data_IF_195802459042
#
_entry.id   IF_195802459042
#
_cell.length_a   1.000
_cell.length_b   1.000
_cell.length_c   1.000
_cell.angle_alpha   90.00
_cell.angle_beta   90.00
_cell.angle_gamma   90.00
#
_symmetry.space_group_name_H-M   'P 1'
#
loop_
_entity.id
_entity.type
_entity.pdbx_description
1 polymer ?
#
# COMPACT_ATOMS: atom_id res chain seq x y z
N UNK A 1 17.26 -7.08 -7.12
CA UNK A 1 16.39 -7.12 -8.18
C UNK A 1 15.58 -5.80 -8.30
N UNK A 2 14.62 -5.46 -8.67
CA UNK A 2 13.89 -3.61 -8.68
C UNK A 2 12.68 -4.42 -9.19
N UNK A 3 11.52 -4.24 -8.84
CA UNK A 3 9.99 -4.01 -8.99
C UNK A 3 9.82 -3.50 -10.81
N UNK A 4 8.97 -4.07 -11.65
CA UNK A 4 8.54 -3.86 -12.44
C UNK A 4 8.30 -2.48 -12.66
N UNK A 5 8.14 -1.41 -13.67
CA UNK A 5 7.84 -0.20 -13.94
C UNK A 5 6.16 -0.30 -14.14
N UNK A 6 5.43 0.61 -13.65
CA UNK A 6 3.86 0.25 -13.29
C UNK A 6 3.59 0.76 -14.86
N UNK A 7 4.19 1.06 -16.19
CA UNK A 7 3.76 0.93 -17.60
C UNK A 7 4.39 -0.39 -18.14
N UNK A 8 5.18 -1.19 -17.68
CA UNK A 8 5.59 -2.65 -17.76
C UNK A 8 4.23 -3.93 -17.02
N UNK A 9 3.17 -3.03 -15.76
CA UNK A 9 2.17 -3.67 -15.71
C UNK A 9 0.79 -3.43 -15.59
N UNK A 10 0.42 -3.10 -17.11
CA UNK A 10 -0.31 -2.42 -17.70
C UNK A 10 -1.15 -3.54 -18.06
N UNK A 11 -2.33 -3.82 -17.37
CA UNK A 11 -3.02 -4.90 -18.04
C UNK A 11 -2.66 -6.48 -17.57
N UNK A 12 -2.55 -6.10 -16.38
CA UNK A 12 -1.51 -7.09 -15.49
C UNK A 12 -2.21 -7.50 -14.28
N UNK A 13 -3.04 -8.34 -13.33
CA UNK A 13 -3.16 -8.49 -12.18
C UNK A 13 -2.65 -9.55 -11.33
N UNK A 14 -1.86 -8.27 -10.07
CA UNK A 14 -1.46 -8.74 -8.87
C UNK A 14 -2.34 -9.35 -7.60
N UNK A 15 -1.92 -11.05 -7.45
CA UNK A 15 -3.09 -11.24 -6.16
C UNK A 15 -2.05 -11.58 -4.67
N UNK A 16 -2.72 -10.12 -3.97
CA UNK A 16 -1.60 -10.46 -2.41
C UNK A 16 -2.36 -11.20 -1.74
N UNK A 17 -1.98 -12.49 -0.70
CA UNK A 17 -2.52 -12.98 0.51
C UNK A 17 -1.99 -12.12 1.44
N UNK A 18 -2.55 -11.45 1.84
CA UNK A 18 -2.63 -10.67 3.53
C UNK A 18 -2.30 -11.43 4.40
N UNK A 19 -1.52 -10.93 5.15
CA UNK A 19 -0.61 -11.77 5.86
C UNK A 19 -2.05 -11.93 6.83
N UNK A 20 -1.60 -13.08 6.90
CA UNK A 20 -2.54 -13.98 8.33
C UNK A 20 -2.38 -15.26 9.01
N UNK A 21 -3.62 -16.14 9.43
CA UNK A 21 -3.73 -17.18 9.81
C UNK A 21 -3.24 -18.51 8.70
N UNK A 22 -3.52 -18.03 7.83
CA UNK A 22 -3.33 -18.93 6.38
C UNK A 22 -1.97 -18.73 5.89
N UNK A 23 -1.47 -17.70 6.01
CA UNK A 23 -0.38 -17.57 5.07
C UNK A 23 0.97 -19.06 5.58
N UNK A 24 0.94 -19.37 6.49
CA UNK A 24 2.02 -20.57 6.55
C UNK A 24 1.44 -21.85 5.75
N UNK A 25 0.11 -21.91 6.40
CA UNK A 25 -0.38 -23.52 4.91
C UNK A 25 -0.31 -22.92 3.91
N UNK A 26 -0.06 -22.18 3.82
CA UNK A 26 0.07 -21.05 1.77
C UNK A 26 1.36 -21.47 1.24
N UNK A 27 2.47 -21.21 2.44
CA UNK A 27 4.10 -21.68 2.28
C UNK A 27 4.32 -22.73 2.22
N UNK A 28 3.60 -23.57 2.95
CA UNK A 28 3.77 -25.23 3.31
C UNK A 28 3.31 -26.01 1.78
N UNK A 29 2.35 -25.03 1.06
CA UNK A 29 2.21 -25.90 -0.53
C UNK A 29 3.65 -25.85 -1.71
N UNK A 30 4.11 -24.58 -1.43
CA UNK A 30 5.76 -24.20 -2.32
C UNK A 30 6.21 -23.58 -1.32
N UNK A 31 7.49 -24.47 -0.96
CA UNK A 31 8.41 -23.75 -0.19
C UNK A 31 9.43 -23.28 -0.52
N UNK A 32 9.73 -23.55 -1.96
CA UNK A 32 10.41 -22.69 -3.29
C UNK A 32 10.23 -21.54 -3.36
N UNK A 33 8.82 -21.44 -3.27
CA UNK A 33 8.28 -19.72 -3.79
C UNK A 33 7.94 -19.79 -5.21
N UNK A 34 8.35 -20.69 -6.25
CA UNK A 34 8.52 -20.68 -7.75
C UNK A 34 7.06 -20.59 -7.94
N UNK A 35 5.43 -21.37 -8.04
CA UNK A 35 4.74 -22.01 -8.25
C UNK A 35 3.58 -20.83 -7.44
N UNK A 36 3.72 -20.00 -6.69
CA UNK A 36 3.08 -19.30 -6.19
C UNK A 36 1.97 -18.32 -7.27
N UNK A 37 1.04 -18.85 -6.74
CA UNK A 37 -0.29 -18.19 -7.40
C UNK A 37 -0.78 -17.20 -6.73
N UNK A 38 -0.09 -16.50 -5.41
CA UNK A 38 -0.38 -15.38 -5.01
C UNK A 38 0.67 -14.86 -4.12
N UNK A 39 1.13 -13.45 -4.17
CA UNK A 39 2.21 -13.17 -3.08
C UNK A 39 2.08 -13.21 -1.63
N UNK A 40 2.74 -14.23 -0.96
CA UNK A 40 2.25 -13.62 0.77
C UNK A 40 2.98 -12.17 0.96
N UNK A 41 2.05 -11.57 1.86
CA UNK A 41 2.65 -9.92 2.10
C UNK A 41 2.79 -10.75 3.65
N UNK A 42 3.76 -9.91 4.30
CA UNK A 42 4.66 -9.72 5.93
C UNK A 42 3.68 -8.54 6.66
N UNK A 43 3.73 -8.87 7.74
CA UNK A 43 3.24 -7.73 8.61
C UNK A 43 4.49 -6.70 9.45
N UNK A 44 3.91 -5.59 9.59
CA UNK A 44 5.41 -4.90 9.96
C UNK A 44 6.11 -5.44 11.32
N UNK A 45 6.16 -6.75 11.93
CA UNK A 45 6.76 -7.23 12.85
C UNK A 45 7.42 -8.17 12.14
N UNK A 46 6.99 -8.81 11.41
CA UNK A 46 7.83 -9.92 10.41
C UNK A 46 8.73 -9.94 9.13
N UNK A 47 9.71 -9.07 8.49
CA UNK A 47 10.05 -8.78 7.36
C UNK A 47 11.21 -9.38 7.04
N UNK A 48 12.20 -10.22 8.06
CA UNK A 48 12.77 -11.20 7.70
C UNK A 48 12.78 -12.72 7.01
N UNK A 49 11.26 -12.71 6.06
CA UNK A 49 10.85 -13.81 5.56
C UNK A 49 11.60 -14.16 4.08
N UNK A 50 12.06 -14.94 3.86
CA UNK A 50 12.73 -15.11 2.40
C UNK A 50 11.50 -14.81 1.48
N UNK A 51 10.31 -14.89 1.33
CA UNK A 51 9.46 -14.16 0.37
C UNK A 51 8.87 -12.67 0.55
N UNK A 52 9.66 -12.34 1.46
CA UNK A 52 9.18 -10.77 2.10
C UNK A 52 9.12 -9.96 0.53
N UNK A 53 7.74 -9.86 -0.16
CA UNK A 53 8.14 -8.39 -1.26
C UNK A 53 6.81 -7.67 -0.80
N UNK A 54 6.23 -7.84 -0.54
CA UNK A 54 4.94 -7.01 0.00
C UNK A 54 5.08 -6.72 1.45
N UNK A 55 4.64 -5.55 1.98
CA UNK A 55 4.32 -5.55 3.49
C UNK A 55 3.32 -4.74 3.90
N UNK A 56 2.17 -5.19 5.07
CA UNK A 56 0.84 -4.69 4.80
C UNK A 56 1.37 -3.78 6.32
N UNK A 57 1.54 -2.31 6.28
CA UNK A 57 1.74 -1.61 7.65
C UNK A 57 0.22 -0.54 7.71
N UNK A 58 -0.85 -1.03 8.32
CA UNK A 58 -1.67 -0.52 8.34
C UNK A 58 -2.25 1.17 9.24
N UNK A 59 -0.80 1.27 9.94
CA UNK A 59 -0.65 2.71 10.46
C UNK A 59 0.24 3.52 9.20
N UNK A 60 0.08 4.77 9.11
CA UNK A 60 1.24 5.67 8.37
C UNK A 60 2.15 5.96 9.28
N UNK A 61 3.38 5.77 9.05
CA UNK A 61 4.56 6.22 10.01
C UNK A 61 6.29 5.71 9.31
N UNK A 62 6.43 7.06 8.80
CA UNK A 62 7.38 7.26 7.96
C UNK A 62 8.56 6.29 8.56
N UNK A 63 8.93 6.36 9.97
CA UNK A 63 10.45 6.47 11.19
C UNK A 63 10.17 4.34 10.29
N UNK A 64 9.29 3.43 10.16
CA UNK A 64 9.07 2.41 9.97
C UNK A 64 8.97 2.04 8.35
N UNK A 65 7.99 3.13 8.23
CA UNK A 65 8.07 2.79 6.28
C UNK A 65 9.21 2.71 5.42
N UNK A 66 10.20 4.32 5.88
CA UNK A 66 11.36 3.69 4.85
C UNK A 66 12.39 2.99 5.07
N UNK A 67 12.42 2.23 6.30
CA UNK A 67 13.54 0.82 6.45
C UNK A 67 12.95 -0.40 5.11
N UNK A 68 11.28 -0.11 5.21
CA UNK A 68 10.54 -1.51 4.48
C UNK A 68 10.98 -0.90 2.71
N UNK A 69 11.10 0.50 2.27
CA UNK A 69 11.18 0.88 1.24
C UNK A 69 12.84 0.64 0.62
N UNK A 70 13.58 0.95 1.28
CA UNK A 70 15.24 0.78 1.51
C UNK A 70 15.57 -1.12 1.31
N UNK A 71 14.85 -1.73 1.98
CA UNK A 71 14.50 -3.26 1.83
C UNK A 71 13.81 -3.73 -0.07
N UNK A 72 13.61 -2.82 -0.48
CA UNK A 72 12.61 -2.89 -1.81
C UNK A 72 11.38 -3.89 -1.63
N UNK A 73 10.86 -3.41 -0.71
CA UNK A 73 9.15 -3.75 -0.55
C UNK A 73 8.43 -3.02 -0.78
N UNK A 74 7.33 -3.52 -1.78
CA UNK A 74 6.48 -2.63 -1.83
C UNK A 74 5.04 -2.66 -0.82
N UNK A 75 4.89 -1.39 -0.06
CA UNK A 75 4.51 -1.07 0.99
C UNK A 75 3.05 -0.76 0.73
N UNK A 76 2.08 -1.04 1.54
CA UNK A 76 0.55 -0.65 1.74
C UNK A 76 0.10 -0.26 3.40
N UNK A 77 0.04 1.07 2.74
CA UNK A 77 -0.39 1.43 3.99
C UNK A 77 -1.97 2.04 4.18
N UNK A 78 -2.56 2.81 5.34
CA UNK A 78 -3.88 3.30 5.59
C UNK A 78 -4.21 4.39 5.43
N UNK A 79 -4.83 5.02 4.88
CA UNK A 79 -4.93 6.75 4.85
C UNK A 79 -6.19 6.87 5.96
N UNK A 80 -7.19 5.87 6.58
CA UNK A 80 -7.93 6.02 7.69
C UNK A 80 -7.90 4.62 8.56
N UNK A 81 -8.69 4.26 9.23
CA UNK A 81 -9.36 3.18 10.38
C UNK A 81 -10.69 3.64 10.46
N UNK A 82 -11.55 2.23 10.77
CA UNK A 82 -12.46 2.42 11.70
C UNK A 82 -13.51 2.97 11.03
N UNK A 83 -14.02 3.12 9.60
CA UNK A 83 -14.55 4.50 9.30
C UNK A 83 -14.51 5.58 9.85
N UNK A 84 -13.83 6.24 10.69
CA UNK A 84 -13.89 7.56 11.16
C UNK A 84 -12.46 8.31 9.89
N UNK A 85 -12.94 9.25 9.73
CA UNK A 85 -12.14 10.32 8.64
C UNK A 85 -10.92 10.77 9.73
N UNK A 86 -9.85 10.66 9.22
CA UNK A 86 -8.44 11.59 10.24
C UNK A 86 -7.64 12.13 9.42
N UNK A 87 -7.83 13.23 8.72
CA UNK A 87 -7.06 14.55 8.17
C UNK A 87 -5.42 14.07 8.34
N UNK A 88 -4.70 14.26 10.31
CA UNK A 88 -3.53 13.95 9.84
C UNK A 88 -2.91 12.97 9.91
N UNK A 89 -3.76 11.54 9.62
CA UNK A 89 -3.10 10.36 9.27
C UNK A 89 -3.59 9.75 8.03
N UNK A 90 -4.47 11.42 6.82
CA UNK A 90 -4.09 11.13 5.76
C UNK A 90 -2.63 11.86 5.52
N UNK A 91 -2.83 12.94 5.61
CA UNK A 91 -1.58 14.09 5.43
C UNK A 91 -0.05 12.63 5.77
N UNK A 92 -0.54 11.92 7.08
CA UNK A 92 0.72 11.06 7.36
C UNK A 92 1.04 9.99 6.11
N UNK A 93 -0.06 9.15 5.81
CA UNK A 93 -0.12 8.48 4.31
C UNK A 93 0.64 9.47 3.54
N UNK A 94 0.11 10.21 3.02
CA UNK A 94 0.57 10.89 1.70
C UNK A 94 2.37 11.17 2.06
N UNK A 95 2.57 11.42 3.12
CA UNK A 95 4.36 11.73 3.55
C UNK A 95 4.98 10.63 3.23
N UNK A 96 4.61 9.41 3.70
CA UNK A 96 5.43 8.10 4.46
C UNK A 96 6.06 7.12 3.04
N UNK A 97 5.88 7.59 2.05
CA UNK A 97 6.38 6.59 0.80
C UNK A 97 5.93 6.05 0.44
N UNK A 98 4.83 5.25 1.17
CA UNK A 98 4.23 3.72 0.60
C UNK A 98 3.42 4.12 -0.39
N UNK A 99 3.59 2.86 -1.29
CA UNK A 99 3.18 2.75 -2.84
C UNK A 99 1.92 2.82 -2.85
N UNK A 100 1.39 1.88 -2.25
CA UNK A 100 -0.24 1.34 -1.93
C UNK A 100 -0.82 1.95 -0.64
N UNK A 101 -1.91 2.87 -1.15
CA UNK A 101 -2.91 3.61 0.29
C UNK A 101 -4.06 2.81 -0.11
N UNK A 102 -4.74 3.02 0.88
CA UNK A 102 -6.51 2.06 1.02
C UNK A 102 -7.30 2.93 1.93
N UNK A 103 -8.40 3.10 1.19
CA UNK A 103 -9.33 4.04 2.73
C UNK A 103 -10.48 3.01 2.59
N UNK A 104 -11.34 3.27 3.92
CA UNK A 104 -12.65 2.94 3.71
C UNK A 104 -13.47 4.19 3.07
N UNK A 105 -12.91 5.31 2.94
CA UNK A 105 -14.08 6.54 2.30
C UNK A 105 -13.82 6.45 0.32
N UNK A 106 -13.76 5.37 0.03
CA UNK A 106 -14.05 5.22 -1.67
C UNK A 106 -15.15 6.66 -1.95
N UNK A 107 -14.05 7.27 -3.10
CA UNK A 107 -14.81 8.58 -3.74
C UNK A 107 -16.41 8.09 -4.46
N UNK A 108 -16.66 7.05 -4.21
CA UNK A 108 -18.29 6.73 -4.62
C UNK A 108 -19.03 6.74 -3.46
N UNK A 109 -18.50 6.98 -2.32
CA UNK A 109 -19.32 7.66 -0.90
C UNK A 109 -19.50 9.14 -1.02
N UNK A 110 -20.72 9.17 -0.95
CA UNK A 110 -21.14 10.83 -1.29
C UNK A 110 -20.37 11.68 -0.15
N UNK A 111 -19.52 11.52 0.53
CA UNK A 111 -19.02 12.59 1.40
C UNK A 111 -18.80 14.09 0.84
N UNK A 112 -19.20 15.06 1.69
CA UNK A 112 -19.26 16.46 0.75
C UNK A 112 -17.61 16.72 0.45
N UNK A 113 -16.43 16.31 0.82
CA UNK A 113 -15.57 16.50 0.65
C UNK A 113 -14.81 15.37 -0.34
N UNK A 114 -14.81 15.27 -1.48
CA UNK A 114 -14.00 14.69 -2.08
C UNK A 114 -12.85 14.87 -2.69
N UNK A 115 -11.79 13.91 -2.28
CA UNK A 115 -10.87 13.83 -2.62
C UNK A 115 -10.07 12.85 -3.63
N UNK A 116 -9.22 12.94 -4.61
CA UNK A 116 -8.70 11.83 -5.65
C UNK A 116 -7.24 12.54 -5.33
N UNK A 117 -6.41 11.37 -5.09
CA UNK A 117 -5.25 11.73 -5.16
C UNK A 117 -4.55 9.88 -6.07
N UNK A 118 -3.13 10.31 -6.56
CA UNK A 118 -3.04 8.93 -8.02
C UNK A 118 -1.11 9.66 -7.62
N UNK A 119 -0.55 8.05 -8.71
CA UNK A 119 0.46 8.23 -8.44
C UNK A 119 0.47 8.53 -9.94
N UNK A 120 1.75 9.55 -9.79
CA UNK A 120 2.91 10.03 -10.97
C UNK A 120 3.81 9.49 -10.86
N UNK A 121 4.46 9.73 -12.25
CA UNK A 121 5.87 9.22 -12.51
C UNK A 121 7.32 8.88 -11.45
N UNK A 122 7.87 7.57 -11.13
CA UNK A 122 8.48 7.17 -10.05
C UNK A 122 7.90 7.57 -8.56
N UNK A 123 7.02 6.66 -8.41
CA UNK A 123 6.47 6.21 -6.91
C UNK A 123 6.51 7.41 -5.68
N UNK A 124 5.81 8.31 -5.96
CA UNK A 124 5.35 9.56 -4.59
C UNK A 124 3.93 9.48 -5.03
N UNK A 125 2.83 10.05 -4.23
CA UNK A 125 1.66 10.64 -4.35
C UNK A 125 1.91 12.07 -4.36
N UNK A 126 1.13 12.89 -5.33
CA UNK A 126 1.24 13.98 -5.19
C UNK A 126 -0.11 14.64 -4.49
N UNK A 127 -0.44 15.43 -3.84
CA UNK A 127 -1.55 16.48 -3.74
C UNK A 127 -1.91 17.31 -5.03
N UNK A 128 -2.81 16.67 -5.65
CA UNK A 128 -3.67 17.68 -6.61
C UNK A 128 -4.14 19.39 -6.27
N UNK A 129 -3.51 20.05 -5.47
CA UNK A 129 -4.00 21.46 -5.50
C UNK A 129 -5.09 21.89 -6.34
N UNK A 130 -5.14 21.68 -7.60
CA UNK A 130 -6.42 22.35 -8.35
C UNK A 130 -7.97 22.68 -8.43
N UNK A 131 -8.30 21.62 -6.87
CA UNK A 131 -9.87 21.00 -6.58
C UNK A 131 -9.44 21.39 -5.18
N UNK A 132 -8.70 22.72 -4.56
CA UNK A 132 -9.13 23.58 -3.61
C UNK A 132 -10.18 24.74 -3.62
N UNK A 133 -10.17 25.06 -4.59
CA UNK A 133 -10.90 26.53 -4.96
C UNK A 133 -12.00 26.06 -5.81
N UNK A 134 -13.06 26.03 -4.27
CA UNK A 134 -14.74 26.33 -5.13
C UNK A 134 -14.96 26.85 -3.72
N UNK A 135 -14.95 27.42 -2.91
CA UNK A 135 -15.53 28.28 -1.76
C UNK A 135 -15.28 29.24 -1.66
N UNK A 136 -16.42 30.34 -2.33
CA UNK A 136 -16.07 31.81 -2.54
C UNK A 136 -15.57 32.53 -0.50
#
# INVERSE_FOLDING_TARGET
ESWPLVNDLLGKVIVVLHPGKFTNDYLELDPEFDDMAMFPAVSNQDIDHPYAAFSVHNNPDPERILPLLEANMIVRTRMDSSLIPNEEVRALARECGAQIMTTDFHPAHQFKNKEKVFLEAEYLIIRNDAWLDDDD
#
